data_IF_948387924488
#
_entry.id   IF_948387924488
#
_cell.length_a   1.000
_cell.length_b   1.000
_cell.length_c   1.000
_cell.angle_alpha   90.00
_cell.angle_beta   90.00
_cell.angle_gamma   90.00
#
_symmetry.space_group_name_H-M   'P 1'
#
loop_
_entity.id
_entity.type
_entity.pdbx_description
1 polymer ?
#
# COMPACT_ATOMS: atom_id res chain seq x y z
N UNK A 1 16.05 -33.39 -18.28
CA UNK A 1 14.80 -33.38 -16.62
C UNK A 1 14.67 -31.68 -16.63
N UNK A 2 13.63 -31.68 -17.00
CA UNK A 2 13.83 -29.92 -16.96
C UNK A 2 11.95 -29.78 -16.75
N UNK A 3 12.21 -29.57 -15.61
CA UNK A 3 10.70 -29.31 -14.47
C UNK A 3 10.10 -27.75 -14.89
N UNK A 4 9.05 -27.91 -14.41
CA UNK A 4 7.99 -26.55 -14.66
C UNK A 4 7.98 -25.47 -15.80
N UNK A 5 6.89 -26.22 -17.09
CA UNK A 5 5.35 -25.81 -16.94
C UNK A 5 4.71 -24.52 -16.67
N UNK A 6 3.92 -24.81 -17.78
CA UNK A 6 2.90 -23.39 -18.00
C UNK A 6 2.64 -22.52 -16.65
N UNK A 7 3.54 -21.41 -16.40
CA UNK A 7 4.36 -20.70 -15.31
C UNK A 7 3.17 -19.05 -14.92
N UNK A 8 2.40 -19.33 -13.98
CA UNK A 8 2.11 -17.83 -13.55
C UNK A 8 3.74 -17.05 -13.04
N UNK A 9 4.11 -16.42 -13.68
CA UNK A 9 5.36 -15.39 -13.11
C UNK A 9 4.04 -14.39 -12.73
N UNK A 10 4.86 -13.54 -11.37
CA UNK A 10 4.38 -12.25 -10.70
C UNK A 10 5.06 -11.19 -11.90
N UNK A 11 4.14 -10.56 -12.16
CA UNK A 11 4.22 -9.02 -12.94
C UNK A 11 5.15 -8.05 -12.14
N UNK A 12 5.99 -9.15 -11.20
CA UNK A 12 6.55 -8.15 -10.03
C UNK A 12 7.57 -9.03 -10.14
N UNK A 13 9.26 -8.13 -9.76
CA UNK A 13 10.51 -9.36 -9.34
C UNK A 13 10.29 -9.44 -8.04
N UNK A 14 11.06 -9.81 -6.98
CA UNK A 14 11.67 -10.15 -5.58
C UNK A 14 12.61 -9.02 -5.84
N UNK A 15 12.32 -7.95 -4.48
CA UNK A 15 12.90 -6.84 -4.39
C UNK A 15 12.95 -5.40 -4.90
N UNK A 16 11.98 -5.87 -5.77
CA UNK A 16 10.96 -4.18 -6.37
C UNK A 16 10.30 -3.58 -5.62
N UNK A 17 10.10 -2.38 -5.63
CA UNK A 17 9.55 -1.33 -5.14
C UNK A 17 8.90 -0.76 -5.51
N UNK A 18 7.67 -0.98 -5.18
CA UNK A 18 5.87 0.11 -5.43
C UNK A 18 5.71 0.91 -4.98
N UNK A 19 5.11 1.31 -5.26
CA UNK A 19 4.13 2.80 -4.75
C UNK A 19 3.32 2.27 -3.22
N UNK A 20 3.59 2.70 -2.83
CA UNK A 20 2.70 2.19 -1.08
C UNK A 20 0.74 2.25 -1.24
N UNK A 21 0.55 2.99 -2.21
CA UNK A 21 -0.80 3.11 -1.97
C UNK A 21 -1.65 2.52 -3.32
N UNK A 22 -0.67 1.42 -3.91
CA UNK A 22 -1.24 0.18 -5.11
C UNK A 22 -1.16 -0.98 -4.44
N UNK A 23 -0.99 -1.69 -3.20
CA UNK A 23 -1.22 -2.44 -2.73
C UNK A 23 -1.64 -2.77 -1.27
N UNK A 24 -2.18 -3.63 -0.72
CA UNK A 24 -2.50 -3.53 0.72
C UNK A 24 -1.89 -3.51 1.92
N UNK A 25 -0.55 -4.41 1.86
CA UNK A 25 0.63 -3.87 3.14
C UNK A 25 0.93 -2.21 2.70
N UNK A 26 0.82 -1.57 1.64
CA UNK A 26 1.47 -0.42 1.85
C UNK A 26 0.02 0.46 2.26
N UNK A 27 -1.16 0.29 1.75
CA UNK A 27 -2.31 1.15 2.65
C UNK A 27 -2.51 0.65 4.23
N UNK A 28 -2.03 -0.52 4.32
CA UNK A 28 -1.89 -0.52 5.92
C UNK A 28 -0.93 -0.11 6.55
N UNK A 29 -0.02 0.19 5.97
CA UNK A 29 1.48 0.98 6.27
C UNK A 29 0.85 2.44 6.75
N UNK A 30 0.33 3.15 5.97
CA UNK A 30 0.24 4.07 5.24
C UNK A 30 -1.23 4.51 6.46
N UNK A 31 -2.04 3.63 6.74
CA UNK A 31 -2.99 3.91 7.61
C UNK A 31 -2.76 3.40 9.31
N UNK A 32 -1.80 3.48 8.99
CA UNK A 32 -1.26 3.45 10.64
C UNK A 32 -0.19 4.02 11.24
N UNK A 33 0.09 5.01 10.03
CA UNK A 33 1.13 6.35 10.14
C UNK A 33 0.01 7.45 11.16
N UNK A 34 0.90 8.71 12.14
CA UNK A 34 0.14 9.56 12.32
C UNK A 34 -0.33 10.11 11.57
N UNK A 35 -1.42 11.31 11.33
CA UNK A 35 -2.01 12.14 9.87
C UNK A 35 -0.90 13.69 9.69
N UNK A 36 -0.37 13.96 10.62
CA UNK A 36 0.86 14.67 10.20
C UNK A 36 1.96 14.30 9.08
N UNK A 37 2.45 12.86 9.70
CA UNK A 37 3.22 12.14 8.65
C UNK A 37 2.56 11.41 6.85
N UNK A 38 1.82 11.41 7.65
CA UNK A 38 0.61 10.85 6.49
C UNK A 38 0.63 11.76 5.39
N UNK A 39 0.11 13.26 5.84
CA UNK A 39 -0.15 13.84 5.02
C UNK A 39 1.33 14.83 4.63
N UNK A 40 2.39 14.63 5.07
CA UNK A 40 3.45 14.78 4.50
C UNK A 40 4.07 13.69 3.52
N UNK A 41 3.86 12.56 3.81
CA UNK A 41 4.42 11.57 2.69
C UNK A 41 3.62 11.66 1.38
N UNK A 42 2.02 11.83 2.00
CA UNK A 42 1.03 12.18 0.44
C UNK A 42 1.63 12.84 -0.39
N UNK A 43 2.14 14.32 0.74
CA UNK A 43 2.48 15.59 0.10
C UNK A 43 3.89 15.06 -1.14
N UNK A 44 4.15 14.29 -0.87
CA UNK A 44 5.55 14.50 -1.45
C UNK A 44 5.92 13.46 -2.69
N UNK A 45 4.46 12.52 -2.80
CA UNK A 45 4.33 11.13 -3.63
C UNK A 45 3.53 11.80 -4.79
N UNK A 46 4.38 11.22 -5.86
CA UNK A 46 3.28 10.67 -7.08
C UNK A 46 2.09 10.27 -7.24
N UNK A 47 1.05 10.15 -7.03
CA UNK A 47 -0.16 9.06 -7.04
C UNK A 47 -0.25 8.28 -7.92
N UNK A 48 1.11 7.56 -8.70
CA UNK A 48 1.06 6.97 -10.08
C UNK A 48 0.03 6.22 -10.90
N UNK A 49 -1.02 6.39 -11.38
CA UNK A 49 -2.03 5.26 -11.88
C UNK A 49 -0.95 4.23 -12.38
N UNK A 50 -1.16 2.68 -12.00
CA UNK A 50 -0.72 1.53 -12.86
C UNK A 50 -1.98 0.61 -13.15
N UNK A 51 -3.06 1.24 -13.18
CA UNK A 51 -4.25 0.35 -13.59
C UNK A 51 -5.23 1.31 -13.84
N UNK A 52 -6.88 1.06 -13.76
CA UNK A 52 -7.97 2.21 -13.70
C UNK A 52 -8.45 2.07 -12.02
N UNK A 53 -8.10 0.69 -11.13
CA UNK A 53 -8.74 0.40 -10.14
C UNK A 53 -8.06 1.47 -9.05
N UNK A 54 -6.59 1.97 -9.80
CA UNK A 54 -5.86 2.88 -8.63
C UNK A 54 -6.14 4.02 -8.38
N UNK A 55 -6.55 4.32 -6.98
CA UNK A 55 -6.87 5.49 -5.93
C UNK A 55 -5.50 6.23 -6.74
N UNK A 56 -5.55 7.55 -7.56
CA UNK A 56 -4.76 8.46 -7.55
C UNK A 56 -5.44 10.04 -7.16
N UNK A 57 -6.50 10.01 -6.87
CA UNK A 57 -7.03 11.06 -5.98
C UNK A 57 -6.28 11.13 -4.56
N UNK A 58 -5.79 12.02 -4.00
CA UNK A 58 -5.31 12.32 -2.69
C UNK A 58 -6.71 12.07 -1.61
N UNK A 59 -7.93 12.87 -1.87
CA UNK A 59 -9.15 12.61 -1.15
C UNK A 59 -9.78 11.36 -1.06
N UNK A 60 -8.99 10.67 -1.94
CA UNK A 60 -10.26 9.48 -1.87
C UNK A 60 -9.43 8.23 -1.56
N UNK A 61 -7.98 8.64 -1.53
CA UNK A 61 -6.71 7.83 -1.05
C UNK A 61 -6.92 7.96 0.94
N UNK A 62 -6.64 8.65 1.30
CA UNK A 62 -7.20 9.51 2.32
C UNK A 62 -8.56 9.15 3.30
N UNK A 63 -9.31 9.10 2.52
CA UNK A 63 -11.19 8.14 2.94
C UNK A 63 -11.07 7.35 2.88
N UNK A 64 -9.98 5.98 2.37
CA UNK A 64 -9.61 4.59 1.88
C UNK A 64 -8.69 4.47 3.32
N UNK A 65 -8.08 5.67 3.85
CA UNK A 65 -7.03 4.87 4.52
C UNK A 65 -7.46 5.40 6.04
N UNK A 66 -8.38 6.52 6.36
CA UNK A 66 -9.46 6.34 7.04
C UNK A 66 -10.25 5.06 7.85
N UNK A 67 -11.14 4.64 6.91
CA UNK A 67 -11.88 2.89 6.73
C UNK A 67 -10.59 2.05 6.87
N UNK A 68 -9.63 2.06 6.63
CA UNK A 68 -8.72 0.83 6.82
C UNK A 68 -8.48 1.16 8.17
N UNK A 69 -8.17 1.84 8.67
CA UNK A 69 -7.51 2.25 10.24
C UNK A 69 -8.81 1.85 10.96
N UNK A 70 -10.11 2.37 10.70
CA UNK A 70 -11.55 2.09 11.63
C UNK A 70 -12.02 0.54 11.34
N UNK A 71 -11.45 -0.05 10.12
CA UNK A 71 -11.98 -1.67 10.45
C UNK A 71 -10.68 -2.18 10.64
N UNK A 72 -9.48 -1.94 10.47
CA UNK A 72 -8.41 -3.01 10.83
C UNK A 72 -8.07 -4.01 10.06
N UNK A 73 -8.28 -3.93 8.60
CA UNK A 73 -7.91 -4.62 7.51
C UNK A 73 -7.45 -3.46 6.05
N UNK A 74 -7.18 -3.68 5.38
CA UNK A 74 -6.82 -3.29 3.96
C UNK A 74 -6.64 -4.32 3.12
N UNK A 75 -7.41 -3.54 1.70
CA UNK A 75 -7.57 -4.60 0.56
C UNK A 75 -6.95 -3.66 -0.57
N UNK A 76 -5.97 -4.48 -1.44
CA UNK A 76 -5.97 -4.60 -2.81
C UNK A 76 -7.34 -4.97 -3.91
N UNK A 77 -7.86 -4.34 -4.42
CA UNK A 77 -8.73 -4.63 -5.09
C UNK A 77 -8.59 -4.17 -7.11
N UNK A 78 -7.14 -5.08 -7.27
CA UNK A 78 -6.37 -4.71 -8.51
C UNK A 78 -5.48 -3.71 -8.77
N UNK A 79 -5.69 -2.65 -7.80
CA UNK A 79 -4.53 -1.36 -8.47
C UNK A 79 -3.17 -1.59 -8.73
N UNK A 80 -2.39 -3.09 -8.29
CA UNK A 80 -0.89 -3.55 -8.39
C UNK A 80 -0.90 -3.98 -9.99
N UNK A 81 -2.02 -4.68 -10.42
CA UNK A 81 -1.94 -5.19 -11.75
C UNK A 81 -2.75 -5.37 -12.36
N UNK A 82 -2.48 -5.35 -14.24
CA UNK A 82 -3.75 -5.18 -14.73
C UNK A 82 -4.31 -6.76 -15.38
N UNK A 83 -5.46 -7.09 -15.79
CA UNK A 83 -6.06 -8.42 -15.52
C UNK A 83 -6.77 -9.35 -14.65
N UNK A 84 -6.17 -8.44 -13.21
CA UNK A 84 -7.26 -8.84 -12.18
C UNK A 84 -8.08 -8.31 -12.22
N UNK A 85 -9.16 -8.69 -12.63
CA UNK A 85 -10.73 -8.85 -11.93
C UNK A 85 -10.74 -8.89 -10.21
N UNK A 86 -11.74 -7.69 -9.79
CA UNK A 86 -11.92 -7.28 -8.51
C UNK A 86 -12.26 -8.66 -7.40
N UNK A 87 -11.97 -9.67 -8.03
CA UNK A 87 -12.30 -11.14 -6.96
C UNK A 87 -10.76 -11.62 -6.25
N UNK A 88 -9.31 -10.96 -6.28
CA UNK A 88 -8.61 -11.34 -5.90
C UNK A 88 -8.30 -10.17 -4.60
N UNK A 89 -8.97 -10.59 -3.42
CA UNK A 89 -8.81 -9.31 -2.27
C UNK A 89 -7.95 -9.96 -1.31
N UNK A 90 -7.07 -9.37 -1.97
CA UNK A 90 -5.65 -9.61 -0.93
C UNK A 90 -5.85 -9.01 0.68
N UNK A 91 -6.16 -9.50 2.00
CA UNK A 91 -6.60 -8.86 2.91
C UNK A 91 -5.45 -8.82 3.61
N UNK A 92 -5.25 -7.41 4.80
CA UNK A 92 -3.98 -7.49 5.13
C UNK A 92 -4.70 -6.80 6.51
N UNK A 93 -4.36 -7.49 7.73
CA UNK A 93 -4.75 -6.77 9.09
C UNK A 93 -4.14 -5.81 9.45
N UNK A 94 -4.19 -4.69 9.65
CA UNK A 94 -3.91 -3.45 10.11
C UNK A 94 -3.52 -3.70 11.61
N UNK A 95 -2.83 -3.52 12.24
CA UNK A 95 -2.86 -3.25 13.89
C UNK A 95 -2.69 -1.83 13.57
N UNK A 96 -3.89 -1.39 14.20
CA UNK A 96 -3.61 -0.07 14.88
C UNK A 96 -2.06 -0.02 15.49
N UNK A 97 -1.72 1.10 15.45
CA UNK A 97 -0.37 2.16 15.95
C UNK A 97 -0.87 2.31 17.26
N UNK A 98 -1.49 1.61 18.11
CA UNK A 98 -2.06 2.93 19.64
C UNK A 98 -1.15 3.10 19.60
N UNK A 99 0.06 2.92 19.82
CA UNK A 99 1.42 3.58 20.39
C UNK A 99 2.40 3.97 19.07
N UNK A 100 2.58 4.33 18.50
CA UNK A 100 3.50 5.14 17.64
C UNK A 100 4.67 6.12 18.57
N UNK A 101 5.90 5.23 19.22
CA UNK A 101 6.59 6.20 20.32
C UNK A 101 7.29 7.51 19.37
N UNK A 102 6.67 8.73 20.12
CA UNK A 102 7.08 9.80 20.01
C UNK A 102 8.50 10.43 19.51
N UNK A 103 8.93 9.55 19.67
CA UNK A 103 10.87 9.30 19.64
C UNK A 103 11.34 8.86 18.48
N UNK A 104 10.36 8.20 17.59
CA UNK A 104 10.71 7.70 15.46
C UNK A 104 10.60 8.58 14.71
N UNK A 105 11.08 9.75 15.66
CA UNK A 105 11.20 10.95 14.42
C UNK A 105 13.29 11.13 14.21
N UNK A 106 13.79 10.53 14.93
CA UNK A 106 14.97 11.10 14.96
C UNK A 106 16.05 9.82 14.05
N UNK A 107 15.44 9.03 13.16
CA UNK A 107 16.64 7.86 12.26
C UNK A 107 16.22 8.40 11.00
N UNK A 108 16.91 9.16 10.39
CA UNK A 108 17.71 9.64 9.17
C UNK A 108 18.67 8.93 8.74
N UNK A 109 18.88 7.19 8.23
CA UNK A 109 20.18 7.56 8.07
C UNK A 109 21.06 8.22 7.06
N UNK A 110 22.41 8.38 7.70
CA UNK A 110 23.25 9.12 6.77
C UNK A 110 23.49 8.68 5.65
N UNK A 111 23.46 9.95 4.75
CA UNK A 111 23.66 9.91 3.50
C UNK A 111 25.51 9.33 2.95
#
# INVERSE_FOLDING_TARGET
>A
MGFIADGWAPAYREGERMPLHLNAPGKSLLASLPDDRLTEILGESDLTARTEATLTDRDELEAELRRIRDNGFSFCRGEQFEGHRRSRRGVFRTRAATEWPQSASADRPPG
#
